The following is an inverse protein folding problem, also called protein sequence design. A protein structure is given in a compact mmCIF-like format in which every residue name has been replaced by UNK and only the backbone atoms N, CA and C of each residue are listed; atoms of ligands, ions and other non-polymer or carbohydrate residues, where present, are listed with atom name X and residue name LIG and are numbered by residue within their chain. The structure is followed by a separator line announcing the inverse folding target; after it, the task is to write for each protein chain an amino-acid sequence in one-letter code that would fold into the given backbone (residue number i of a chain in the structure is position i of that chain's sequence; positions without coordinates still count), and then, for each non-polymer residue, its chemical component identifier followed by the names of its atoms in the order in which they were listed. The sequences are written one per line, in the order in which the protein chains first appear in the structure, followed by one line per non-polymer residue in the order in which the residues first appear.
data_IF_921410876644
#
_entry.id   IF_921410876644
#
_cell.length_a   1.000
_cell.length_b   1.000
_cell.length_c   1.000
_cell.angle_alpha   90.00
_cell.angle_beta   90.00
_cell.angle_gamma   90.00
#
_symmetry.space_group_name_H-M   'P 1'
#
loop_
_entity.id
_entity.type
_entity.pdbx_description
1 polymer ?
#
# COMPACT_ATOMS: atom_id res chain seq x y z
N UNK A 1 -13.09 -18.08 10.98
CA UNK A 1 -13.68 -16.55 10.21
C UNK A 1 -13.04 -16.32 9.35
N UNK A 2 -13.18 -15.33 7.97
CA UNK A 2 -12.31 -14.63 6.74
C UNK A 2 -11.99 -13.20 7.51
N UNK A 3 -10.95 -12.78 7.69
CA UNK A 3 -10.24 -11.81 7.94
C UNK A 3 -10.56 -11.02 6.31
N UNK A 4 -11.29 -9.32 7.07
CA UNK A 4 -11.41 -8.81 5.73
C UNK A 4 -10.26 -8.04 5.89
N UNK A 5 -10.06 -7.42 4.26
CA UNK A 5 -9.54 -6.04 4.43
C UNK A 5 -9.57 -4.89 4.29
N UNK A 6 -8.75 -3.92 5.10
CA UNK A 6 -8.94 -2.97 5.66
C UNK A 6 -7.69 -1.80 5.22
N UNK A 7 -8.63 -0.50 4.98
CA UNK A 7 -7.58 0.60 4.69
C UNK A 7 -7.98 1.90 5.86
N UNK A 8 -6.92 2.91 6.26
CA UNK A 8 -7.49 4.02 6.48
C UNK A 8 -6.07 4.55 6.81
N UNK A 9 -6.22 5.95 6.81
CA UNK A 9 -5.05 7.19 7.05
C UNK A 9 -4.74 6.78 8.64
N UNK A 10 -3.35 6.97 8.44
CA UNK A 10 -2.27 6.37 9.32
C UNK A 10 -1.77 8.06 10.10
N UNK A 11 -1.70 8.80 9.16
CA UNK A 11 -1.24 9.95 9.93
C UNK A 11 -2.34 11.09 10.02
N UNK A 12 -2.23 11.62 10.70
CA UNK A 12 -2.99 12.49 11.50
C UNK A 12 -3.89 13.82 10.24
N UNK A 13 -4.86 14.30 9.98
CA UNK A 13 -5.55 14.96 9.05
C UNK A 13 -5.09 16.25 9.47
N UNK A 14 -4.70 16.97 8.56
CA UNK A 14 -4.14 18.38 8.02
C UNK A 14 -3.14 18.27 6.87
N UNK A 15 -2.24 19.64 6.98
CA UNK A 15 -1.02 19.94 5.76
C UNK A 15 0.48 19.36 6.82
N UNK A 16 0.64 18.43 5.49
CA UNK A 16 2.30 17.73 5.81
C UNK A 16 2.89 17.63 4.63
N UNK A 17 4.10 17.35 4.74
CA UNK A 17 5.21 16.81 3.75
C UNK A 17 4.76 15.39 3.45
N UNK A 18 4.67 14.61 4.43
CA UNK A 18 3.55 13.18 3.96
C UNK A 18 2.39 13.04 4.86
N UNK A 19 1.78 12.16 3.92
CA UNK A 19 0.58 11.48 4.51
C UNK A 19 0.75 9.68 4.63
N UNK A 20 0.58 9.06 5.70
CA UNK A 20 0.33 7.44 4.94
C UNK A 20 -0.72 6.68 5.18
N UNK A 21 -1.31 6.02 3.90
CA UNK A 21 -2.34 5.01 3.83
C UNK A 21 -2.08 3.83 3.98
N UNK A 22 -2.36 3.16 5.36
CA UNK A 22 -1.95 1.64 5.56
C UNK A 22 -3.19 0.75 5.18
N UNK A 23 -2.92 -0.31 4.52
CA UNK A 23 -3.40 -1.47 4.02
C UNK A 23 -3.18 -2.52 4.65
N UNK A 24 -4.39 -3.04 5.63
CA UNK A 24 -3.71 -4.78 5.95
C UNK A 24 -5.14 -5.65 5.85
N UNK A 25 -4.20 -6.58 5.91
CA UNK A 25 -5.58 -8.02 5.59
C UNK A 25 -5.43 -8.77 4.08
N UNK A 26 -5.79 -9.95 4.01
CA UNK A 26 -5.19 -10.75 3.04
C UNK A 26 -5.31 -10.88 1.70
N UNK A 27 -6.25 -9.34 1.15
CA UNK A 27 -6.41 -9.18 -0.08
C UNK A 27 -5.63 -7.49 -0.05
N UNK A 28 -4.38 -6.94 0.94
CA UNK A 28 -3.63 -5.69 0.80
C UNK A 28 -3.21 -5.53 -0.52
N UNK A 29 -2.26 -6.98 -0.50
CA UNK A 29 -0.90 -6.40 -2.21
C UNK A 29 -2.05 -6.23 -3.09
N UNK A 30 -2.85 -7.55 -3.14
CA UNK A 30 -3.85 -7.61 -4.42
C UNK A 30 -4.53 -6.25 -4.76
N UNK A 31 -5.05 -5.86 -4.06
CA UNK A 31 -5.96 -4.56 -3.99
C UNK A 31 -4.57 -3.52 -4.16
N UNK A 32 -3.78 -3.34 -3.52
CA UNK A 32 -2.53 -2.41 -3.86
C UNK A 32 -1.53 -2.48 -5.64
N UNK A 33 -1.95 -3.54 -5.56
CA UNK A 33 -1.17 -3.71 -6.84
C UNK A 33 -1.95 -3.36 -8.40
N UNK A 34 -3.49 -3.25 -7.95
CA UNK A 34 -4.79 -3.03 -9.22
C UNK A 34 -4.26 -1.34 -9.43
N UNK A 35 -3.58 -0.38 -8.39
CA UNK A 35 -3.63 0.99 -8.69
C UNK A 35 -1.98 1.54 -8.55
N UNK A 36 -1.02 0.60 -7.85
CA UNK A 36 0.15 0.94 -7.81
C UNK A 36 1.14 0.45 -9.31
N UNK A 37 2.09 1.33 -9.76
CA UNK A 37 2.58 1.18 -10.84
C UNK A 37 3.95 1.46 -10.78
N UNK A 38 5.11 0.44 -10.40
CA UNK A 38 6.37 0.16 -9.94
C UNK A 38 6.89 -0.46 -10.70
N UNK A 39 8.45 -0.82 -10.21
CA UNK A 39 9.01 -1.93 -10.80
C UNK A 39 8.81 -3.17 -10.72
N UNK A 40 8.34 -3.68 -9.74
CA UNK A 40 7.56 -4.73 -9.33
C UNK A 40 6.49 -5.03 -8.84
N UNK A 41 5.36 -6.18 -9.23
CA UNK A 41 4.19 -5.68 -8.75
C UNK A 41 4.69 -6.40 -6.94
N UNK A 42 3.84 -5.93 -5.76
CA UNK A 42 3.64 -5.50 -4.70
C UNK A 42 3.57 -6.97 -4.00
N UNK A 43 2.92 -7.91 -4.63
CA UNK A 43 2.48 -9.31 -4.01
C UNK A 43 3.68 -9.74 -4.28
N UNK A 44 4.77 -9.18 -5.04
CA UNK A 44 5.28 -10.14 -5.04
C UNK A 44 7.10 -9.49 -4.66
N UNK A 45 7.17 -7.87 -3.93
CA UNK A 45 8.02 -7.55 -3.49
C UNK A 45 8.06 -8.39 -1.91
N UNK A 46 10.08 -8.13 -1.33
CA UNK A 46 10.39 -8.98 -0.13
C UNK A 46 9.21 -8.35 1.31
N UNK A 47 9.40 -8.52 2.32
CA UNK A 47 9.14 -7.82 3.08
C UNK A 47 10.59 -7.04 3.68
N UNK A 48 9.80 -5.58 5.09
CA UNK A 48 10.45 -5.07 4.80
C UNK A 48 11.20 -4.37 3.78
N UNK A 49 10.85 -3.78 2.83
CA UNK A 49 11.09 -3.29 1.72
C UNK A 49 10.56 -1.80 1.24
N UNK A 50 11.09 -1.00 0.47
CA UNK A 50 10.45 -0.28 -0.03
C UNK A 50 10.42 0.28 -1.70
N UNK A 51 9.02 0.48 -2.15
CA UNK A 51 8.97 0.80 -3.93
C UNK A 51 8.48 1.95 -3.75
N UNK A 52 9.38 2.25 -4.88
CA UNK A 52 8.78 4.16 -5.36
C UNK A 52 8.17 3.52 -6.45
N UNK A 53 6.96 4.33 -7.13
CA UNK A 53 6.33 4.31 -8.01
C UNK A 53 5.29 4.88 -7.85
N UNK A 54 4.34 5.14 -8.64
CA UNK A 54 2.80 5.77 -9.15
C UNK A 54 1.88 5.21 -8.89
N UNK A 55 0.88 5.95 -8.06
CA UNK A 55 -0.65 5.40 -8.14
C UNK A 55 -1.55 6.11 -9.01
N UNK A 56 -2.25 5.63 -10.40
CA UNK A 56 -3.28 5.73 -10.54
C UNK A 56 -4.27 5.37 -10.55
N UNK A 57 -5.43 6.13 -11.31
CA UNK A 57 -6.74 6.13 -11.02
C UNK A 57 -7.49 4.91 -12.17
N UNK A 58 -8.36 5.01 -12.39
CA UNK A 58 -9.69 4.10 -13.27
C UNK A 58 -8.78 4.00 -15.18
N UNK A 59 -8.64 5.40 -14.88
CA UNK A 59 -8.59 6.20 -16.08
C UNK A 59 -7.08 6.34 -16.56
N UNK A 60 -5.87 6.04 -15.96
CA UNK A 60 -4.85 5.88 -16.34
C UNK A 60 -4.33 6.96 -15.95
N UNK A 61 -4.89 7.72 -15.08
CA UNK A 61 -4.40 9.38 -14.74
C UNK A 61 -3.46 9.21 -13.50
N UNK A 62 -2.51 9.90 -13.31
CA UNK A 62 -1.34 10.05 -12.35
C UNK A 62 -2.21 10.61 -11.04
N UNK A 63 -2.14 9.83 -9.81
CA UNK A 63 -2.66 10.48 -8.92
C UNK A 63 -1.73 10.85 -7.71
N UNK A 64 -0.53 10.62 -7.45
CA UNK A 64 0.92 10.81 -6.76
C UNK A 64 2.04 9.60 -7.13
N UNK A 65 3.02 10.16 -6.62
CA UNK A 65 4.19 9.36 -6.57
C UNK A 65 4.61 8.96 -5.01
N UNK A 66 4.26 7.84 -4.77
CA UNK A 66 4.16 7.05 -4.06
C UNK A 66 5.51 6.16 -3.24
N UNK A 67 5.99 5.98 -2.01
CA UNK A 67 6.73 4.75 -1.73
C UNK A 67 5.73 3.97 -0.86
N UNK A 68 5.77 2.74 -1.05
CA UNK A 68 5.05 1.21 -0.18
C UNK A 68 6.34 0.64 0.29
N UNK A 69 5.67 0.38 1.68
CA UNK A 69 6.31 -0.21 2.52
C UNK A 69 5.54 -1.46 2.69
N UNK A 70 6.63 -2.66 2.61
CA UNK A 70 5.77 -4.42 2.66
C UNK A 70 6.05 -4.82 3.66
N UNK A 71 5.01 -5.23 4.64
CA UNK A 71 5.07 -6.17 5.60
C UNK A 71 4.43 -7.35 5.20
N UNK A 72 4.56 -8.41 5.17
CA UNK A 72 4.19 -9.58 5.39
C UNK A 72 4.22 -10.55 6.91
N UNK A 73 2.90 -11.08 6.86
CA UNK A 73 2.55 -12.20 7.86
C UNK A 73 4.01 -12.99 7.92
N UNK A 74 4.25 -13.56 9.40
CA UNK A 74 3.77 -13.01 10.75
C UNK A 74 4.60 -11.99 11.08
N UNK A 75 5.38 -10.96 10.16
CA UNK A 75 6.28 -9.81 10.60
C UNK A 75 5.61 -8.50 10.16
N UNK A 76 4.36 -8.33 10.49
CA UNK A 76 3.60 -7.10 10.41
C UNK A 76 2.56 -6.68 11.72
N UNK A 77 2.11 -5.44 11.63
CA UNK A 77 1.88 -4.80 12.97
C UNK A 77 0.62 -5.92 13.21
N UNK A 78 -0.22 -6.20 12.70
CA UNK A 78 -1.09 -6.95 12.42
C UNK A 78 -1.10 -8.46 12.29
N UNK A 79 -0.09 -9.02 12.44
CA UNK A 79 0.22 -10.58 12.46
C UNK A 79 0.96 -10.43 10.98
#
# INVERSE_FOLDING_TARGET
MKEDTIVALATPAGVGAISVIRVSGPQSFFAVDNIFYGKCKIEKALSHTLHYGDIKNQEDEHIDDVLISVFRAPNSYTG
#
